data_IF_898570492251
#
_entry.id   IF_898570492251
#
_cell.length_a   1.000
_cell.length_b   1.000
_cell.length_c   1.000
_cell.angle_alpha   90.00
_cell.angle_beta   90.00
_cell.angle_gamma   90.00
#
_symmetry.space_group_name_H-M   'P 1'
#
loop_
_entity.id
_entity.type
_entity.pdbx_description
1 polymer ?
#
# COMPACT_ATOMS: atom_id res chain seq x y z
N UNK A 1 -37.04 73.28 -26.04
CA UNK A 1 -35.83 73.15 -27.14
C UNK A 1 -36.56 71.49 -27.50
N UNK A 2 -35.89 71.36 -28.81
CA UNK A 2 -36.20 69.92 -29.37
C UNK A 2 -35.55 68.82 -29.12
N UNK A 3 -35.83 67.73 -29.39
CA UNK A 3 -35.32 66.70 -28.91
C UNK A 3 -35.08 65.43 -30.21
N UNK A 4 -33.60 64.78 -29.81
CA UNK A 4 -33.93 63.81 -30.99
C UNK A 4 -34.82 62.86 -31.56
N UNK A 5 -34.78 62.50 -32.24
CA UNK A 5 -36.23 61.72 -32.25
C UNK A 5 -35.39 60.07 -32.24
N UNK A 6 -34.40 59.67 -32.38
CA UNK A 6 -33.57 58.63 -31.92
C UNK A 6 -33.29 58.29 -30.47
N UNK A 7 -32.61 59.47 -30.31
CA UNK A 7 -31.88 58.94 -28.53
C UNK A 7 -32.92 59.86 -27.88
N UNK A 8 -33.67 60.75 -27.78
CA UNK A 8 -34.18 61.70 -27.12
C UNK A 8 -33.64 62.77 -26.60
N UNK A 9 -32.00 62.94 -26.42
CA UNK A 9 -31.51 63.83 -26.42
C UNK A 9 -31.77 65.46 -26.68
N UNK A 10 -32.09 66.25 -25.90
CA UNK A 10 -32.04 67.76 -25.80
C UNK A 10 -30.99 68.27 -26.82
N UNK A 11 -31.28 69.06 -28.27
CA UNK A 11 -30.87 70.08 -28.72
C UNK A 11 -30.98 71.50 -29.10
N UNK A 12 -30.37 72.58 -29.21
CA UNK A 12 -30.32 73.68 -29.42
C UNK A 12 -30.52 73.43 -31.22
N UNK A 13 -31.19 74.01 -31.76
CA UNK A 13 -31.91 73.36 -33.49
C UNK A 13 -31.33 74.60 -34.05
N UNK A 14 -30.41 75.71 -33.85
CA UNK A 14 -29.82 76.47 -34.49
C UNK A 14 -28.34 76.27 -34.62
N UNK A 15 -28.11 75.75 -33.26
CA UNK A 15 -26.55 75.01 -33.39
C UNK A 15 -26.06 73.72 -33.99
N UNK A 16 -26.91 72.96 -33.93
CA UNK A 16 -26.78 71.07 -34.24
C UNK A 16 -26.93 70.70 -35.24
N UNK A 17 -26.18 70.53 -36.48
CA UNK A 17 -26.56 69.59 -37.70
C UNK A 17 -26.87 68.19 -37.23
N UNK A 18 -25.86 67.67 -36.15
CA UNK A 18 -26.18 65.84 -35.63
C UNK A 18 -26.24 66.37 -34.28
N UNK A 19 -27.17 65.05 -33.78
CA UNK A 19 -27.02 64.56 -32.71
C UNK A 19 -25.75 64.24 -31.59
N UNK A 20 -25.30 64.83 -30.67
CA UNK A 20 -24.33 64.91 -30.13
C UNK A 20 -23.96 63.00 -29.10
N UNK A 21 -25.00 62.71 -28.94
CA UNK A 21 -25.31 61.42 -28.52
C UNK A 21 -25.53 59.82 -29.01
N UNK A 22 -26.43 60.08 -30.22
CA UNK A 22 -26.62 58.90 -31.08
C UNK A 22 -25.92 59.21 -32.85
N UNK A 23 -25.43 60.64 -32.64
CA UNK A 23 -24.73 60.92 -34.29
C UNK A 23 -25.73 61.40 -35.40
N UNK A 24 -27.24 61.32 -35.02
CA UNK A 24 -28.51 61.24 -35.69
C UNK A 24 -28.58 62.44 -36.36
N UNK A 25 -28.49 62.86 -37.93
CA UNK A 25 -28.88 63.95 -38.13
C UNK A 25 -30.29 64.78 -38.35
N UNK A 26 -30.01 65.75 -37.87
CA UNK A 26 -30.65 66.60 -36.69
C UNK A 26 -31.70 68.44 -38.00
N UNK A 27 -31.19 67.97 -39.58
CA UNK A 27 -30.70 68.83 -40.52
C UNK A 27 -32.56 69.03 -40.93
N UNK A 28 -33.50 69.72 -40.40
CA UNK A 28 -34.73 69.96 -41.66
C UNK A 28 -34.90 69.72 -42.66
N UNK A 29 -35.91 69.06 -43.31
CA UNK A 29 -36.32 68.98 -44.66
C UNK A 29 -36.71 70.35 -45.46
N UNK A 30 -35.97 70.70 -46.61
CA UNK A 30 -36.42 71.58 -47.29
C UNK A 30 -37.94 71.87 -47.37
N UNK A 31 -38.45 72.87 -47.52
CA UNK A 31 -40.07 73.06 -46.89
C UNK A 31 -40.38 73.14 -48.44
N UNK A 32 -39.74 72.94 -49.84
CA UNK A 32 -40.26 73.41 -51.22
C UNK A 32 -40.87 72.05 -51.65
N UNK A 33 -42.33 71.57 -51.65
CA UNK A 33 -42.82 70.70 -52.04
C UNK A 33 -43.53 69.61 -51.27
N UNK A 34 -45.09 69.07 -51.09
CA UNK A 34 -45.86 68.14 -50.21
C UNK A 34 -44.43 67.12 -50.65
N UNK A 35 -43.60 66.54 -50.43
CA UNK A 35 -43.09 65.27 -49.72
C UNK A 35 -44.32 64.09 -49.84
N UNK A 36 -43.81 62.85 -51.32
CA UNK A 36 -44.98 62.50 -51.37
C UNK A 36 -44.86 61.09 -50.00
N UNK A 37 -46.33 60.47 -50.48
CA UNK A 37 -46.49 59.54 -48.87
C UNK A 37 -46.04 58.29 -48.72
N UNK A 38 -45.05 58.27 -49.74
CA UNK A 38 -44.30 56.72 -50.19
C UNK A 38 -43.34 57.06 -49.57
N UNK A 39 -42.89 58.21 -49.60
CA UNK A 39 -41.22 58.95 -49.26
C UNK A 39 -41.35 59.07 -47.83
N UNK A 40 -42.35 59.30 -47.12
CA UNK A 40 -42.78 59.16 -45.82
C UNK A 40 -42.83 58.28 -45.03
N UNK A 41 -43.39 57.22 -45.34
CA UNK A 41 -43.50 55.70 -45.39
C UNK A 41 -41.89 55.16 -45.17
N UNK A 42 -41.31 55.43 -46.05
CA UNK A 42 -39.69 55.16 -46.02
C UNK A 42 -38.94 55.46 -44.72
N UNK A 43 -39.03 57.04 -44.61
CA UNK A 43 -38.20 58.10 -43.64
C UNK A 43 -38.51 57.03 -41.94
N UNK A 44 -39.94 56.87 -42.11
CA UNK A 44 -40.88 56.13 -41.19
C UNK A 44 -39.80 54.82 -40.66
N UNK A 45 -39.81 54.21 -41.74
CA UNK A 45 -39.29 52.82 -41.62
C UNK A 45 -37.47 52.85 -41.32
N UNK A 46 -36.80 53.91 -41.34
CA UNK A 46 -35.43 54.09 -41.18
C UNK A 46 -35.06 54.53 -39.97
N UNK A 47 -36.44 55.56 -39.42
CA UNK A 47 -36.45 56.48 -38.20
C UNK A 47 -36.64 54.91 -37.50
N UNK A 48 -37.50 54.12 -37.85
CA UNK A 48 -37.67 52.94 -36.69
C UNK A 48 -36.75 51.75 -36.08
N UNK A 49 -35.70 51.52 -37.41
CA UNK A 49 -34.65 51.11 -37.72
C UNK A 49 -33.82 51.51 -36.41
N UNK A 50 -33.41 52.87 -36.79
CA UNK A 50 -32.28 53.67 -36.31
C UNK A 50 -32.93 53.41 -34.48
N UNK A 51 -34.23 53.68 -34.22
CA UNK A 51 -34.58 53.43 -32.69
C UNK A 51 -33.87 52.19 -32.41
N UNK A 52 -34.41 51.38 -32.83
CA UNK A 52 -34.54 49.77 -32.39
C UNK A 52 -32.55 49.51 -32.67
N UNK A 53 -31.68 50.08 -33.25
CA UNK A 53 -30.33 49.74 -33.17
C UNK A 53 -30.02 50.81 -31.69
N UNK A 54 -30.73 51.70 -31.23
CA UNK A 54 -30.31 52.25 -30.87
C UNK A 54 -30.49 51.95 -29.53
N UNK A 55 -31.38 51.18 -29.36
CA UNK A 55 -32.03 50.57 -28.06
C UNK A 55 -31.45 48.94 -28.11
N UNK A 56 -30.96 48.54 -29.23
CA UNK A 56 -29.94 47.80 -28.87
C UNK A 56 -28.51 48.00 -27.97
N UNK A 57 -27.83 48.90 -29.05
CA UNK A 57 -26.59 49.45 -28.80
C UNK A 57 -26.18 49.74 -27.08
N UNK A 58 -27.59 50.44 -26.53
CA UNK A 58 -27.79 50.55 -24.89
C UNK A 58 -28.26 49.38 -24.27
N UNK A 59 -28.72 48.45 -24.61
CA UNK A 59 -29.14 47.59 -24.25
C UNK A 59 -28.16 46.37 -23.77
N UNK A 60 -27.18 46.39 -24.38
CA UNK A 60 -25.60 45.99 -24.81
C UNK A 60 -24.82 46.37 -23.60
N UNK A 61 -24.92 47.11 -22.88
CA UNK A 61 -24.48 47.29 -21.16
C UNK A 61 -23.62 46.26 -20.87
N UNK A 62 -23.26 44.83 -21.35
CA UNK A 62 -22.54 44.36 -20.85
C UNK A 62 -21.63 43.77 -21.89
N UNK A 63 -21.24 43.97 -22.55
CA UNK A 63 -20.19 43.75 -23.58
C UNK A 63 -19.04 44.36 -23.52
N UNK A 64 -19.12 45.28 -22.40
CA UNK A 64 -17.41 45.65 -21.32
C UNK A 64 -17.35 44.91 -20.82
N UNK A 65 -18.44 44.33 -20.07
CA UNK A 65 -17.88 43.30 -18.79
C UNK A 65 -17.84 41.51 -19.66
N UNK A 66 -18.44 41.25 -20.90
CA UNK A 66 -18.00 40.03 -21.43
C UNK A 66 -16.74 40.40 -21.42
N UNK A 67 -15.79 41.48 -22.24
CA UNK A 67 -14.90 41.79 -22.84
C UNK A 67 -13.75 41.43 -22.00
N UNK A 68 -14.27 42.23 -20.67
CA UNK A 68 -13.18 42.08 -19.67
C UNK A 68 -13.05 41.08 -19.15
N UNK A 69 -14.40 40.45 -19.00
CA UNK A 69 -13.67 38.78 -18.52
C UNK A 69 -12.77 37.94 -19.61
N UNK A 70 -13.84 38.41 -20.94
CA UNK A 70 -12.50 37.18 -21.60
C UNK A 70 -10.71 37.33 -21.80
N UNK A 71 -10.77 39.16 -21.41
CA UNK A 71 -9.59 39.72 -21.19
C UNK A 71 -8.87 39.22 -19.80
N UNK A 72 -9.53 39.28 -19.07
CA UNK A 72 -9.25 38.35 -17.97
C UNK A 72 -9.17 36.66 -17.88
N UNK A 73 -10.01 35.71 -18.67
CA UNK A 73 -9.47 34.89 -19.13
C UNK A 73 -8.24 34.54 -20.00
N UNK A 74 -7.93 35.28 -20.99
CA UNK A 74 -6.82 35.65 -21.86
C UNK A 74 -5.54 35.68 -21.02
N UNK A 75 -5.70 36.88 -20.17
CA UNK A 75 -4.42 37.21 -19.07
C UNK A 75 -4.32 35.64 -18.04
N UNK A 76 -4.70 35.48 -17.31
CA UNK A 76 -4.72 34.40 -16.86
C UNK A 76 -4.69 33.22 -17.12
N UNK A 77 -4.74 32.92 -18.45
CA UNK A 77 -3.77 31.37 -19.38
C UNK A 77 -2.82 31.71 -19.56
N UNK A 78 -2.62 33.20 -19.81
CA UNK A 78 -0.90 33.40 -20.01
C UNK A 78 -0.15 33.38 -18.75
N UNK A 79 -1.11 33.51 -17.86
CA UNK A 79 -0.17 33.34 -16.37
C UNK A 79 0.48 32.10 -16.08
N UNK A 80 -0.61 30.72 -16.18
CA UNK A 80 -0.85 29.42 -16.08
C UNK A 80 0.46 28.78 -17.09
N UNK A 81 -0.15 29.42 -18.37
CA UNK A 81 1.09 28.57 -19.35
C UNK A 81 2.21 28.91 -19.08
N UNK A 82 2.50 30.10 -18.29
CA UNK A 82 4.36 30.33 -17.86
C UNK A 82 4.69 29.78 -16.85
N UNK A 83 3.71 29.84 -15.81
CA UNK A 83 3.96 28.75 -14.61
C UNK A 83 4.21 27.17 -14.65
N UNK A 84 3.35 26.93 -15.95
CA UNK A 84 3.37 24.97 -16.51
C UNK A 84 5.18 25.16 -16.78
N UNK A 85 5.12 26.08 -17.91
CA UNK A 85 6.65 26.49 -18.21
C UNK A 85 7.23 26.28 -17.63
N UNK A 86 7.88 27.36 -16.40
CA UNK A 86 8.53 26.75 -15.59
C UNK A 86 8.19 25.78 -14.47
N UNK A 87 7.39 24.80 -14.72
CA UNK A 87 7.26 23.50 -13.45
C UNK A 87 8.17 22.65 -14.86
N UNK A 88 8.05 22.68 -16.40
CA UNK A 88 8.25 21.86 -16.77
C UNK A 88 10.15 21.97 -17.25
N UNK A 89 10.60 23.16 -16.88
CA UNK A 89 12.07 23.68 -16.92
C UNK A 89 12.48 22.83 -15.72
N UNK A 90 11.81 23.25 -14.64
CA UNK A 90 12.38 22.44 -13.12
C UNK A 90 12.61 21.27 -13.46
N UNK A 91 11.46 20.16 -13.33
CA UNK A 91 11.65 19.05 -14.38
C UNK A 91 12.58 18.14 -15.12
N UNK A 92 13.02 19.37 -16.16
CA UNK A 92 13.86 18.70 -16.83
C UNK A 92 15.49 18.99 -16.19
N UNK A 93 15.88 20.15 -15.19
CA UNK A 93 16.82 20.11 -15.00
C UNK A 93 16.96 18.75 -13.81
N UNK A 94 16.08 18.76 -13.40
CA UNK A 94 16.03 17.90 -12.56
C UNK A 94 16.67 16.04 -12.96
N UNK A 95 15.81 16.06 -13.74
CA UNK A 95 16.13 14.74 -14.91
C UNK A 95 17.34 14.72 -15.58
N UNK A 96 18.09 16.27 -15.94
CA UNK A 96 19.40 16.38 -16.67
C UNK A 96 20.22 15.59 -14.93
N UNK A 97 20.27 16.05 -14.62
CA UNK A 97 20.67 16.27 -13.01
C UNK A 97 20.66 14.45 -12.53
N UNK A 98 19.65 13.61 -12.63
CA UNK A 98 19.95 11.96 -12.77
C UNK A 98 20.87 11.79 -13.25
N UNK A 99 22.24 11.16 -12.99
CA UNK A 99 22.92 9.99 -13.79
C UNK A 99 22.36 8.49 -13.72
N UNK A 100 21.93 8.37 -14.97
CA UNK A 100 21.30 6.85 -15.20
C UNK A 100 22.37 5.33 -14.94
N UNK A 101 23.35 5.72 -15.25
CA UNK A 101 24.06 4.71 -15.16
C UNK A 101 24.93 4.89 -13.60
N UNK A 102 24.90 5.48 -12.51
CA UNK A 102 25.27 5.93 -11.65
C UNK A 102 24.19 5.24 -10.90
N UNK A 103 23.01 5.27 -11.21
CA UNK A 103 21.52 4.31 -10.50
C UNK A 103 21.29 3.08 -10.71
N UNK A 104 21.88 2.68 -12.18
CA UNK A 104 21.84 1.23 -12.72
C UNK A 104 22.68 0.32 -11.90
N UNK A 105 23.87 1.17 -12.27
CA UNK A 105 25.18 0.19 -11.32
C UNK A 105 24.87 0.56 -10.24
N UNK A 106 24.26 1.32 -9.22
CA UNK A 106 24.23 1.18 -7.84
C UNK A 106 22.67 0.04 -7.78
N UNK A 107 21.63 -0.08 -8.81
CA UNK A 107 20.59 -1.23 -8.79
C UNK A 107 21.71 -2.57 -8.92
N UNK A 108 22.04 -2.74 -9.99
CA UNK A 108 22.57 -3.72 -10.24
C UNK A 108 23.77 -4.17 -8.85
N UNK A 109 24.67 -3.37 -8.41
CA UNK A 109 25.03 -3.92 -7.23
C UNK A 109 23.98 -3.98 -5.89
N UNK A 110 23.24 -3.76 -5.65
CA UNK A 110 21.85 -3.71 -4.96
C UNK A 110 21.09 -5.18 -4.97
N UNK A 111 20.92 -5.30 -6.86
CA UNK A 111 20.35 -6.70 -6.89
C UNK A 111 21.41 -7.89 -6.45
N UNK A 112 22.50 -8.12 -7.11
CA UNK A 112 23.83 -8.67 -6.62
C UNK A 112 23.66 -8.77 -4.94
N UNK A 113 23.07 -7.75 -4.43
CA UNK A 113 23.41 -8.02 -2.67
C UNK A 113 22.56 -8.79 -2.55
N UNK A 114 21.37 -9.00 -3.03
CA UNK A 114 19.71 -9.14 -2.64
C UNK A 114 19.76 -10.68 -3.54
N UNK A 115 20.41 -11.12 -4.11
CA UNK A 115 20.77 -12.25 -5.04
C UNK A 115 21.88 -13.15 -3.87
N UNK A 116 22.68 -12.54 -3.35
CA UNK A 116 23.98 -12.92 -2.27
C UNK A 116 23.04 -12.99 -0.93
N UNK A 117 21.65 -12.77 -0.87
CA UNK A 117 20.88 -12.70 -0.01
C UNK A 117 20.18 -13.97 -0.32
N UNK A 118 20.40 -15.25 0.96
CA UNK A 118 19.69 -16.45 0.90
C UNK A 118 17.75 -15.99 0.84
N UNK A 119 17.44 -16.54 0.12
CA UNK A 119 15.90 -16.44 -0.32
C UNK A 119 15.30 -16.88 1.00
N UNK A 120 15.08 -15.85 1.62
CA UNK A 120 14.40 -15.62 2.64
C UNK A 120 13.19 -14.74 2.53
N UNK A 121 11.95 -15.30 1.94
CA UNK A 121 10.68 -14.80 2.78
C UNK A 121 10.56 -14.73 3.99
N UNK A 122 10.74 -13.89 4.92
CA UNK A 122 10.51 -13.64 6.37
C UNK A 122 9.99 -15.07 7.19
N UNK A 123 10.54 -15.71 8.14
CA UNK A 123 9.82 -16.95 8.89
C UNK A 123 8.39 -16.19 9.19
N UNK A 124 7.09 -16.42 8.81
CA UNK A 124 5.82 -15.93 8.68
C UNK A 124 5.85 -16.31 10.62
N UNK A 125 4.93 -15.20 11.44
CA UNK A 125 4.47 -15.29 12.42
C UNK A 125 2.61 -15.16 12.65
N UNK A 126 2.06 -16.07 13.23
CA UNK A 126 0.48 -15.21 13.62
C UNK A 126 0.32 -14.23 14.65
N UNK A 127 1.81 -14.41 15.31
CA UNK A 127 2.18 -13.59 17.09
C UNK A 127 2.86 -12.18 16.79
N UNK A 128 3.68 -12.69 15.56
CA UNK A 128 4.56 -11.98 15.40
C UNK A 128 5.96 -11.62 16.17
N UNK A 129 6.55 -13.33 16.37
CA UNK A 129 7.38 -13.48 16.38
C UNK A 129 8.67 -13.61 15.30
N UNK A 130 9.93 -12.91 15.68
CA UNK A 130 11.35 -12.89 15.30
C UNK A 130 11.89 -14.23 15.49
N UNK A 131 11.81 -14.99 14.26
CA UNK A 131 12.90 -16.01 14.34
C UNK A 131 14.21 -15.84 13.76
N UNK A 132 14.61 -14.50 13.47
CA UNK A 132 16.19 -14.40 12.77
C UNK A 132 17.08 -14.88 14.03
N UNK A 133 17.01 -14.84 15.52
CA UNK A 133 17.64 -15.59 16.02
C UNK A 133 17.60 -17.15 15.81
N UNK A 134 16.63 -17.54 16.00
CA UNK A 134 17.04 -19.18 15.60
C UNK A 134 16.95 -19.88 14.04
N UNK A 135 16.88 -18.90 13.09
CA UNK A 135 17.74 -18.91 11.72
C UNK A 135 19.35 -18.77 11.70
N UNK A 136 19.57 -18.14 12.42
CA UNK A 136 20.73 -18.09 12.42
C UNK A 136 21.74 -19.12 13.43
N UNK A 137 20.95 -19.64 14.26
CA UNK A 137 21.49 -21.02 15.36
C UNK A 137 21.44 -22.01 14.06
N UNK A 138 20.64 -22.40 13.56
CA UNK A 138 20.59 -23.37 12.98
C UNK A 138 21.49 -23.11 11.75
N UNK A 139 21.29 -22.41 10.97
CA UNK A 139 22.66 -22.14 9.79
C UNK A 139 23.91 -21.63 9.87
N UNK A 140 24.15 -21.64 11.38
CA UNK A 140 25.73 -22.12 12.14
C UNK A 140 25.82 -23.21 12.54
N UNK A 141 24.58 -24.32 12.81
CA UNK A 141 24.86 -25.54 13.06
C UNK A 141 25.14 -25.63 14.80
N UNK A 142 24.43 -24.07 15.71
CA UNK A 142 24.44 -24.35 16.79
C UNK A 142 23.27 -25.06 17.67
N UNK A 143 23.45 -26.83 17.07
CA UNK A 143 22.03 -27.10 17.53
C UNK A 143 21.45 -27.07 18.70
N UNK A 144 22.57 -27.52 19.58
CA UNK A 144 22.03 -27.02 21.21
C UNK A 144 21.40 -26.25 21.49
N UNK A 145 22.03 -24.92 20.93
CA UNK A 145 21.31 -23.50 21.38
C UNK A 145 20.31 -23.28 20.51
N UNK A 146 20.46 -23.91 19.46
CA UNK A 146 18.58 -24.00 18.47
C UNK A 146 18.12 -24.16 19.32
N UNK A 147 18.39 -25.55 19.62
CA UNK A 147 16.98 -26.47 20.44
C UNK A 147 16.68 -25.57 21.90
N UNK A 148 17.72 -25.11 22.46
CA UNK A 148 17.35 -24.62 23.49
C UNK A 148 16.37 -22.68 23.23
N UNK A 149 16.58 -22.00 22.18
CA UNK A 149 15.77 -20.83 21.39
C UNK A 149 14.76 -21.32 21.12
N UNK A 150 14.61 -22.97 20.40
CA UNK A 150 13.57 -23.00 20.09
C UNK A 150 12.48 -22.75 20.99
N UNK A 151 12.74 -23.79 22.44
CA UNK A 151 11.99 -23.97 23.91
C UNK A 151 11.82 -22.11 24.61
N UNK A 152 12.69 -21.60 24.39
CA UNK A 152 11.91 -20.10 24.56
C UNK A 152 11.26 -19.57 23.58
N UNK A 153 11.35 -19.89 22.91
CA UNK A 153 10.12 -19.67 21.43
C UNK A 153 8.57 -19.99 21.87
N UNK A 154 8.77 -21.29 21.89
CA UNK A 154 7.83 -22.07 22.66
C UNK A 154 6.84 -21.46 23.45
N UNK A 155 7.67 -21.17 24.83
CA UNK A 155 7.19 -20.12 26.07
C UNK A 155 6.64 -18.88 25.61
N UNK A 156 7.62 -18.03 24.70
CA UNK A 156 6.51 -16.65 24.40
C UNK A 156 5.89 -16.96 23.48
N UNK A 157 5.29 -17.53 22.67
CA UNK A 157 4.04 -17.50 21.39
C UNK A 157 2.92 -17.82 22.79
N UNK A 158 2.67 -18.74 23.84
CA UNK A 158 2.32 -19.09 24.48
C UNK A 158 2.08 -18.35 25.82
N UNK A 159 2.73 -17.17 25.60
CA UNK A 159 2.69 -16.52 27.14
C UNK A 159 3.28 -17.37 28.42
N UNK A 160 4.33 -18.11 28.25
CA UNK A 160 4.38 -18.50 29.31
C UNK A 160 6.09 -18.82 30.15
N UNK A 161 7.03 -17.35 29.50
CA UNK A 161 8.05 -17.51 29.88
C UNK A 161 8.48 -17.76 31.23
N UNK A 162 7.90 -17.00 32.16
CA UNK A 162 8.26 -16.51 33.61
C UNK A 162 7.57 -18.24 34.19
N UNK A 163 6.57 -19.32 33.76
CA UNK A 163 6.08 -20.06 34.27
C UNK A 163 7.51 -21.44 34.00
N UNK A 164 7.67 -21.46 32.68
CA UNK A 164 8.91 -22.46 31.97
C UNK A 164 8.85 -23.56 31.44
N UNK A 165 6.71 -23.89 31.90
CA UNK A 165 6.19 -24.93 31.25
C UNK A 165 5.15 -24.32 30.64
N UNK A 166 4.31 -25.50 29.47
CA UNK A 166 3.64 -25.79 28.46
C UNK A 166 2.51 -26.65 29.18
N UNK A 167 1.24 -25.74 29.56
CA UNK A 167 -0.02 -26.76 29.83
C UNK A 167 -0.40 -27.56 28.42
N UNK A 168 -1.42 -28.61 28.88
CA UNK A 168 -2.50 -28.83 27.91
C UNK A 168 -3.23 -27.82 26.81
N UNK A 169 -3.46 -27.07 27.38
CA UNK A 169 -4.52 -25.89 26.59
C UNK A 169 -3.53 -24.99 25.31
N UNK A 170 -1.99 -24.86 26.53
CA UNK A 170 -1.40 -24.22 25.70
C UNK A 170 -0.79 -25.02 24.18
N UNK A 171 -0.37 -26.11 24.71
CA UNK A 171 0.01 -26.95 23.39
C UNK A 171 -1.17 -26.97 22.31
N UNK A 172 -2.41 -27.36 22.68
CA UNK A 172 -3.66 -27.41 22.17
C UNK A 172 -4.01 -26.32 20.99
N UNK A 173 -3.58 -24.70 21.68
CA UNK A 173 -3.58 -24.15 20.56
C UNK A 173 -2.69 -23.29 20.26
N UNK A 174 -1.78 -24.06 20.62
CA UNK A 174 -0.34 -23.46 19.35
C UNK A 174 -0.55 -22.85 18.10
N UNK A 175 -0.09 -21.31 17.19
CA UNK A 175 -0.54 -20.48 16.72
C UNK A 175 0.58 -21.77 15.59
N UNK A 176 -0.94 -21.53 14.30
CA UNK A 176 -0.29 -22.87 13.33
C UNK A 176 1.23 -22.70 12.02
N UNK A 177 1.06 -21.02 11.90
CA UNK A 177 2.17 -20.69 11.29
C UNK A 177 3.41 -20.55 11.96
N UNK A 178 3.29 -20.16 13.37
CA UNK A 178 4.40 -20.53 13.89
C UNK A 178 5.27 -21.74 14.18
N UNK A 179 4.18 -22.85 14.79
CA UNK A 179 4.80 -23.97 14.68
C UNK A 179 5.13 -24.75 13.01
N UNK A 180 4.49 -24.01 12.17
CA UNK A 180 4.98 -24.55 10.92
C UNK A 180 6.35 -24.16 10.24
N UNK A 181 6.74 -22.54 10.98
CA UNK A 181 7.67 -22.08 10.71
C UNK A 181 9.13 -22.81 11.75
N UNK A 182 8.89 -22.51 12.37
CA UNK A 182 9.79 -23.78 13.48
C UNK A 182 10.21 -24.81 12.41
N UNK A 183 9.22 -25.65 11.93
CA UNK A 183 9.38 -27.11 11.38
C UNK A 183 10.09 -26.91 10.16
N UNK A 184 9.92 -25.47 9.69
CA UNK A 184 10.19 -25.59 8.48
C UNK A 184 11.93 -25.23 8.51
N UNK A 185 12.09 -24.30 9.57
CA UNK A 185 13.42 -23.73 10.11
C UNK A 185 14.27 -24.88 10.07
N UNK A 186 13.71 -25.68 10.75
CA UNK A 186 14.69 -27.47 11.72
C UNK A 186 14.47 -28.01 10.07
N UNK A 187 13.81 -28.26 9.64
CA UNK A 187 14.51 -29.42 8.14
C UNK A 187 14.70 -28.75 7.28
N UNK A 188 14.73 -27.13 6.34
CA UNK A 188 15.85 -25.84 6.28
C UNK A 188 17.39 -26.69 6.22
N UNK A 189 17.51 -26.04 7.24
CA UNK A 189 18.99 -26.27 7.61
C UNK A 189 19.52 -27.51 8.52
N UNK A 190 18.73 -28.99 8.48
CA UNK A 190 19.46 -30.04 8.99
C UNK A 190 19.21 -30.75 7.65
N UNK A 191 19.00 -30.41 6.42
CA UNK A 191 18.59 -31.25 5.36
C UNK A 191 17.36 -32.22 5.23
N UNK A 192 16.52 -32.03 5.85
CA UNK A 192 15.14 -33.12 6.14
C UNK A 192 15.16 -33.59 7.37
N UNK A 193 16.63 -33.81 8.36
CA UNK A 193 16.41 -34.82 8.95
C UNK A 193 16.03 -34.25 10.54
N UNK A 194 15.74 -33.18 10.60
CA UNK A 194 15.20 -32.53 12.41
C UNK A 194 14.59 -31.61 11.66
N UNK A 195 13.09 -31.97 12.30
CA UNK A 195 11.82 -31.18 12.80
C UNK A 195 10.74 -32.14 13.50
N UNK A 196 9.40 -31.53 13.83
CA UNK A 196 8.79 -32.05 14.24
C UNK A 196 7.92 -32.57 13.14
N UNK A 197 7.31 -32.43 11.61
CA UNK A 197 6.75 -33.15 11.36
C UNK A 197 7.55 -34.53 11.00
N UNK A 198 9.18 -34.69 10.93
CA UNK A 198 10.16 -35.93 10.89
C UNK A 198 9.83 -36.58 12.21
N UNK A 199 9.64 -35.83 13.24
CA UNK A 199 9.43 -36.70 14.46
C UNK A 199 8.21 -37.30 14.48
N UNK A 200 7.04 -36.47 13.96
CA UNK A 200 5.53 -37.18 13.93
C UNK A 200 5.49 -38.31 13.22
N UNK A 201 6.44 -38.15 11.88
CA UNK A 201 6.35 -39.61 11.29
C UNK A 201 6.86 -40.22 11.95
N UNK A 202 7.94 -40.47 12.36
CA UNK A 202 8.49 -41.49 12.85
C UNK A 202 7.56 -41.67 14.57
N UNK A 203 7.09 -40.88 14.93
CA UNK A 203 5.44 -41.44 15.81
C UNK A 203 4.68 -42.16 15.35
N UNK A 204 4.49 -42.31 14.43
CA UNK A 204 2.84 -42.57 13.69
C UNK A 204 3.59 -44.12 13.44
N UNK A 205 4.44 -44.09 13.00
CA UNK A 205 5.45 -45.76 12.38
C UNK A 205 5.66 -46.26 13.49
N UNK A 206 5.53 -45.78 15.00
CA UNK A 206 6.38 -46.50 15.95
C UNK A 206 4.93 -46.86 16.82
N UNK A 207 3.53 -46.69 16.00
CA UNK A 207 2.21 -46.97 16.24
C UNK A 207 1.46 -46.29 17.64
N UNK A 208 2.41 -45.05 18.00
CA UNK A 208 1.99 -43.89 19.22
C UNK A 208 2.87 -44.90 20.28
N UNK A 209 4.43 -45.96 20.07
CA UNK A 209 4.50 -46.69 21.24
C UNK A 209 5.60 -45.37 21.37
N UNK A 210 5.48 -44.86 23.20
CA UNK A 210 6.61 -43.58 23.25
C UNK A 210 7.76 -44.34 23.45
N UNK A 211 8.13 -45.47 23.78
CA UNK A 211 9.32 -46.13 24.33
C UNK A 211 9.85 -46.51 22.53
N UNK A 212 9.21 -46.88 21.82
CA UNK A 212 9.84 -47.07 20.43
C UNK A 212 9.89 -46.05 19.90
N UNK A 213 9.12 -45.01 19.60
CA UNK A 213 9.31 -44.02 19.04
C UNK A 213 10.68 -43.40 19.79
N UNK A 214 10.99 -43.08 21.45
CA UNK A 214 12.52 -42.92 21.91
C UNK A 214 13.82 -43.40 21.13
N UNK A 215 13.48 -44.51 21.09
CA UNK A 215 14.30 -45.84 20.69
C UNK A 215 14.89 -45.02 19.35
N UNK A 216 13.70 -44.81 18.41
CA UNK A 216 14.41 -44.40 16.65
C UNK A 216 14.99 -43.49 16.92
N UNK A 217 14.61 -41.98 17.69
CA UNK A 217 15.22 -40.69 17.69
C UNK A 217 16.15 -40.83 18.61
N UNK A 218 16.88 -42.07 19.02
CA UNK A 218 17.80 -41.48 19.66
C UNK A 218 18.03 -40.87 21.38
N UNK A 219 16.48 -41.36 21.53
CA UNK A 219 16.59 -40.16 23.18
C UNK A 219 16.51 -41.37 24.00
N UNK A 220 16.58 -42.65 23.84
CA UNK A 220 16.40 -43.81 24.96
C UNK A 220 17.70 -44.82 24.43
N UNK A 221 18.63 -45.29 25.22
CA UNK A 221 19.48 -46.62 25.17
C UNK A 221 19.35 -47.34 25.89
N UNK A 222 19.37 -48.93 25.69
CA UNK A 222 19.43 -49.31 26.62
C UNK A 222 18.42 -50.03 27.47
N UNK A 223 17.26 -49.52 27.20
CA UNK A 223 16.23 -49.29 28.16
C UNK A 223 16.36 -48.18 28.89
N UNK A 224 17.20 -47.44 28.81
CA UNK A 224 17.82 -46.06 29.94
C UNK A 224 17.29 -44.80 28.98
N UNK A 225 16.46 -44.29 29.73
CA UNK A 225 16.46 -42.35 28.93
C UNK A 225 17.80 -41.84 29.00
N UNK A 226 17.85 -40.78 28.57
CA UNK A 226 19.16 -39.76 28.40
C UNK A 226 18.14 -38.87 29.00
N UNK A 227 19.53 -37.77 29.16
CA UNK A 227 19.25 -36.84 30.14
C UNK A 227 20.10 -35.77 28.96
N UNK A 228 19.53 -34.32 29.12
CA UNK A 228 19.15 -33.54 27.71
C UNK A 228 20.87 -33.21 27.86
N UNK A 229 22.04 -33.31 28.83
CA UNK A 229 23.16 -33.29 28.66
C UNK A 229 23.99 -34.72 27.74
N UNK A 230 23.09 -35.58 27.99
CA UNK A 230 23.47 -37.05 27.03
C UNK A 230 23.48 -37.00 25.36
N UNK A 231 22.06 -36.43 25.20
CA UNK A 231 21.95 -36.06 23.81
C UNK A 231 23.20 -35.31 22.91
N UNK A 232 22.89 -36.17 21.46
CA UNK A 232 23.99 -35.84 20.72
C UNK A 232 23.44 -34.29 19.87
N UNK A 233 23.92 -33.27 19.50
CA UNK A 233 23.71 -32.34 18.93
C UNK A 233 24.99 -32.30 18.00
N UNK A 234 24.71 -32.65 17.18
CA UNK A 234 25.38 -32.95 15.85
C UNK A 234 24.68 -33.56 14.35
N UNK A 235 25.48 -33.15 13.31
CA UNK A 235 23.91 -33.60 12.15
C UNK A 235 24.20 -34.75 11.85
N UNK A 236 24.84 -35.64 12.55
CA UNK A 236 25.11 -36.91 12.18
C UNK A 236 24.21 -37.92 13.11
N UNK A 237 23.49 -37.02 14.32
CA UNK A 237 22.53 -37.63 14.76
C UNK A 237 20.91 -38.15 14.05
N UNK A 238 20.42 -39.33 14.32
CA UNK A 238 19.27 -39.85 13.84
C UNK A 238 18.35 -38.80 13.27
N UNK A 239 17.58 -39.32 12.22
CA UNK A 239 15.80 -38.33 11.93
C UNK A 239 15.25 -38.32 13.32
N UNK A 240 14.88 -37.16 13.76
CA UNK A 240 13.86 -36.53 14.60
C UNK A 240 14.22 -36.07 15.96
N UNK A 241 15.81 -36.48 15.87
CA UNK A 241 16.19 -36.40 17.34
C UNK A 241 16.39 -34.54 17.87
N UNK A 242 15.90 -33.97 16.96
CA UNK A 242 15.93 -32.98 17.12
C UNK A 242 14.50 -31.86 16.58
N UNK A 243 13.85 -30.96 16.99
CA UNK A 243 14.61 -30.26 18.53
C UNK A 243 13.30 -31.20 19.02
N UNK A 244 14.03 -30.70 21.04
CA UNK A 244 13.28 -31.66 21.87
C UNK A 244 12.31 -30.47 22.80
N UNK A 245 10.86 -30.96 22.41
CA UNK A 245 9.96 -30.31 22.88
C UNK A 245 8.70 -30.43 24.13
N UNK A 246 8.86 -32.00 24.21
CA UNK A 246 8.45 -32.83 25.05
C UNK A 246 8.80 -32.53 26.39
N UNK A 247 10.04 -32.39 26.36
CA UNK A 247 10.82 -32.43 27.93
C UNK A 247 11.48 -31.28 28.32
N UNK A 248 11.70 -30.60 29.74
CA UNK A 248 12.97 -30.09 30.28
C UNK A 248 12.58 -30.27 31.98
N UNK A 249 13.48 -31.51 32.17
CA UNK A 249 14.10 -31.56 33.52
C UNK A 249 13.99 -32.91 34.14
N UNK A 250 13.11 -33.81 33.88
CA UNK A 250 13.24 -35.08 34.05
C UNK A 250 12.60 -36.04 33.04
N UNK A 251 13.30 -37.48 32.52
CA UNK A 251 12.76 -38.14 31.85
C UNK A 251 11.14 -38.29 31.47
N UNK A 252 11.02 -38.45 32.62
CA UNK A 252 9.26 -38.88 32.78
C UNK A 252 8.23 -38.02 33.51
N UNK A 253 8.76 -36.57 33.71
CA UNK A 253 7.77 -35.45 34.05
C UNK A 253 7.62 -34.48 32.96
N UNK A 254 6.46 -34.66 32.08
CA UNK A 254 5.97 -33.99 31.75
C UNK A 254 6.23 -32.42 31.72
N UNK A 255 6.00 -31.50 31.03
CA UNK A 255 5.37 -29.73 31.21
C UNK A 255 4.44 -30.14 31.96
N UNK A 256 3.95 -29.72 32.81
CA UNK A 256 3.05 -29.41 34.15
C UNK A 256 2.69 -30.92 34.46
N UNK A 257 1.11 -31.36 34.49
CA UNK A 257 0.30 -32.74 34.55
C UNK A 257 0.40 -33.73 33.66
N UNK A 258 1.10 -33.55 32.53
CA UNK A 258 0.84 -34.42 31.65
C UNK A 258 2.12 -35.44 31.36
N UNK A 259 1.99 -36.52 31.44
CA UNK A 259 3.18 -37.17 30.34
C UNK A 259 4.20 -36.53 29.25
N UNK A 260 5.58 -37.15 29.30
CA UNK A 260 6.01 -36.53 28.41
C UNK A 260 5.19 -37.23 26.61
N UNK A 261 4.58 -38.72 27.14
CA UNK A 261 4.03 -39.25 25.60
C UNK A 261 2.27 -38.35 25.57
N UNK A 262 2.22 -38.18 26.13
CA UNK A 262 0.97 -37.01 26.15
C UNK A 262 1.02 -35.67 25.63
N UNK A 263 1.92 -35.09 26.15
CA UNK A 263 2.75 -33.89 25.37
C UNK A 263 3.10 -33.92 24.11
N UNK A 264 4.29 -35.20 23.70
CA UNK A 264 4.20 -35.48 22.11
C UNK A 264 3.27 -35.47 21.35
N UNK A 265 1.55 -36.69 21.97
CA UNK A 265 0.77 -36.51 21.34
C UNK A 265 0.12 -35.31 20.61
N UNK A 266 -0.22 -34.88 21.77
CA UNK A 266 -0.66 -33.78 21.56
C UNK A 266 0.28 -32.64 20.26
N UNK A 267 1.08 -32.05 20.37
CA UNK A 267 2.03 -31.73 19.46
C UNK A 267 2.01 -32.22 18.04
N UNK A 268 2.04 -33.55 17.93
CA UNK A 268 1.89 -34.09 16.48
C UNK A 268 0.29 -34.14 16.15
N UNK A 269 -0.58 -33.87 17.27
CA UNK A 269 -2.32 -33.81 16.68
C UNK A 269 -2.35 -32.31 16.40
N UNK A 270 -1.22 -31.38 16.88
CA UNK A 270 -1.81 -30.00 16.31
C UNK A 270 -1.01 -29.70 15.57
N UNK A 271 0.23 -30.42 14.73
CA UNK A 271 0.82 -30.46 13.75
C UNK A 271 0.00 -30.83 12.71
N UNK A 272 -0.42 -31.73 13.39
CA UNK A 272 -1.26 -32.37 11.73
C UNK A 272 -2.57 -32.03 11.57
N UNK A 273 -3.34 -31.04 12.49
CA UNK A 273 -4.63 -30.26 12.32
C UNK A 273 -3.90 -28.85 11.60
N UNK A 274 -2.74 -28.45 11.45
CA UNK A 274 -2.28 -27.35 10.94
C UNK A 274 -1.81 -27.52 9.55
N UNK A 275 -2.29 -28.83 8.95
CA UNK A 275 -2.01 -29.60 8.13
C UNK A 275 -3.11 -29.21 7.19
N UNK A 276 -3.94 -28.45 7.49
CA UNK A 276 -5.20 -28.85 6.41
C UNK A 276 -5.37 -27.01 6.03
N UNK A 277 -5.11 -26.67 5.12
CA UNK A 277 -6.06 -26.21 4.19
C UNK A 277 -5.25 -25.04 2.99
N UNK A 278 -4.83 -25.78 1.99
CA UNK A 278 -4.38 -25.22 0.58
C UNK A 278 -4.89 -26.34 -0.43
N UNK A 279 -6.20 -25.93 -0.73
CA UNK A 279 -7.44 -26.15 -1.91
C UNK A 279 -6.99 -25.04 -3.06
#
# INVERSE_FOLDING_TARGET
MPNCPVCATEYIEEKAEFCSTCGWDLTPYPQRSKLAKAYLKKEQVRLQWAKQMWEFARTQLNWSARFDELQGQLQQGAIDRTYLQSQLEWVLYRLEQLNPEAIASTLLRLEEKIGEMPDQTPPQSEVGMDYRQLTKLLETRKWRKADEHTWEILLQITLREEEGWLSAADIDSFPCTDLRTIDQLWQHHSNGRFGLSVQRQIWESAGSQYTEFCDRIGWRVKNNWKYYEELSFSDNSVPGHLPITAWRRRACYGAGFLTASENFARIASRLAACGGSTA
#
